data_IF_413023981629
#
_entry.id   IF_413023981629
#
_cell.length_a   1.000
_cell.length_b   1.000
_cell.length_c   1.000
_cell.angle_alpha   90.00
_cell.angle_beta   90.00
_cell.angle_gamma   90.00
#
_symmetry.space_group_name_H-M   'P 1'
#
loop_
_entity.id
_entity.type
_entity.pdbx_description
1 polymer ?
#
# COMPACT_ATOMS: atom_id res chain seq x y z
N UNK A 1 14.47 -7.02 -4.45
CA UNK A 1 14.35 -7.46 -2.69
C UNK A 1 14.98 -9.00 -3.35
N UNK A 2 16.02 -8.85 -1.90
CA UNK A 2 17.14 -9.92 -1.61
C UNK A 2 17.10 -10.97 -0.87
N UNK A 3 16.14 -10.68 0.44
CA UNK A 3 16.12 -11.86 1.38
C UNK A 3 16.08 -12.86 0.80
N UNK A 4 14.92 -13.44 0.01
CA UNK A 4 14.51 -14.49 -0.57
C UNK A 4 16.08 -14.97 -1.15
N UNK A 5 16.95 -14.11 -1.62
CA UNK A 5 18.16 -14.88 -2.70
C UNK A 5 19.76 -15.31 -1.50
N UNK A 6 19.07 -14.50 -0.19
CA UNK A 6 21.00 -15.19 0.62
C UNK A 6 21.05 -16.58 0.78
N UNK A 7 19.70 -17.02 1.22
CA UNK A 7 19.70 -18.59 1.18
C UNK A 7 19.70 -19.75 0.05
N UNK A 8 20.31 -18.78 -1.19
CA UNK A 8 20.19 -19.56 -2.74
C UNK A 8 21.77 -19.38 -3.57
N UNK A 9 22.21 -18.06 -3.40
CA UNK A 9 23.21 -17.27 -4.07
C UNK A 9 24.68 -17.68 -2.91
N UNK A 10 25.66 -18.17 -3.71
CA UNK A 10 26.84 -18.63 -3.11
C UNK A 10 27.84 -16.98 -3.09
N UNK A 11 27.18 -16.10 -4.19
CA UNK A 11 27.99 -14.94 -4.34
C UNK A 11 26.87 -13.45 -4.66
N UNK A 12 27.03 -12.58 -3.86
CA UNK A 12 26.57 -11.23 -4.96
C UNK A 12 27.67 -10.16 -5.59
N UNK A 13 27.55 -9.97 -6.32
CA UNK A 13 28.45 -9.28 -7.24
C UNK A 13 27.55 -7.12 -7.41
N UNK A 14 27.91 -6.33 -6.95
CA UNK A 14 27.31 -5.12 -6.91
C UNK A 14 28.16 -4.30 -7.94
N UNK A 15 27.53 -4.27 -8.95
CA UNK A 15 27.74 -3.48 -10.43
C UNK A 15 27.35 -2.06 -10.08
N UNK A 16 28.13 -0.74 -10.82
CA UNK A 16 28.21 0.40 -10.83
C UNK A 16 28.80 0.88 -11.94
N UNK A 17 28.49 1.39 -12.95
CA UNK A 17 28.34 2.31 -14.09
C UNK A 17 29.27 1.46 -14.89
N UNK A 18 28.81 0.27 -15.23
CA UNK A 18 28.90 -1.01 -15.84
C UNK A 18 30.37 -1.72 -15.64
N UNK A 19 30.19 -1.66 -14.62
CA UNK A 19 32.18 -2.39 -13.58
C UNK A 19 31.90 -3.10 -12.33
N UNK A 20 32.36 -4.25 -12.12
CA UNK A 20 31.85 -5.09 -10.86
C UNK A 20 32.66 -3.86 -9.48
N UNK A 21 32.16 -3.31 -8.58
CA UNK A 21 32.54 -2.75 -7.44
C UNK A 21 33.40 -3.49 -6.76
N UNK A 22 32.36 -4.08 -6.05
CA UNK A 22 32.44 -5.04 -5.01
C UNK A 22 31.68 -6.73 -5.30
N UNK A 23 31.91 -7.42 -4.77
CA UNK A 23 31.58 -8.90 -4.12
C UNK A 23 31.62 -8.97 -2.66
N UNK A 24 30.38 -9.77 -2.35
CA UNK A 24 29.63 -10.23 -1.14
C UNK A 24 29.19 -11.53 -0.82
N UNK A 25 29.78 -12.43 0.34
CA UNK A 25 29.23 -13.20 0.45
C UNK A 25 27.74 -13.32 1.61
N UNK A 26 26.72 -14.10 1.70
CA UNK A 26 25.52 -14.02 1.88
C UNK A 26 25.79 -13.43 3.33
N UNK A 27 27.15 -13.99 4.00
CA UNK A 27 27.03 -13.75 5.60
C UNK A 27 27.32 -11.57 5.65
N UNK A 28 28.40 -11.59 4.83
CA UNK A 28 28.43 -10.16 3.97
C UNK A 28 27.81 -8.98 4.30
N UNK A 29 26.60 -9.97 3.08
CA UNK A 29 25.67 -8.86 2.89
C UNK A 29 24.60 -9.05 3.82
N UNK A 30 24.54 -9.70 4.56
CA UNK A 30 23.45 -9.79 5.66
C UNK A 30 23.91 -8.84 6.79
N UNK A 31 25.43 -8.63 6.90
CA UNK A 31 26.18 -7.87 8.13
C UNK A 31 26.38 -6.28 7.81
N UNK A 32 25.90 -6.34 6.49
CA UNK A 32 26.53 -4.80 5.82
C UNK A 32 25.61 -3.24 6.82
N UNK A 33 26.29 -2.69 7.49
CA UNK A 33 25.70 -1.95 7.65
C UNK A 33 24.54 -0.68 7.33
N UNK A 34 23.37 -0.34 7.44
CA UNK A 34 22.79 0.41 7.10
C UNK A 34 23.04 1.42 6.38
N UNK A 35 24.02 2.21 6.71
CA UNK A 35 25.14 3.30 5.95
C UNK A 35 25.15 2.83 4.93
N UNK A 36 25.78 1.63 4.67
CA UNK A 36 26.73 1.39 3.22
C UNK A 36 25.21 1.09 2.37
N UNK A 37 24.48 -0.24 3.35
CA UNK A 37 23.24 -0.23 2.18
C UNK A 37 22.40 0.72 1.70
N UNK A 38 22.53 2.15 2.25
CA UNK A 38 21.87 3.52 2.02
C UNK A 38 22.64 4.01 0.75
N UNK A 39 23.63 4.38 1.09
CA UNK A 39 24.65 4.79 0.01
C UNK A 39 25.18 3.90 -1.38
N UNK A 40 24.50 2.88 -1.84
CA UNK A 40 24.79 1.94 -2.71
C UNK A 40 23.51 1.47 -3.10
N UNK A 41 21.98 2.13 -2.86
CA UNK A 41 20.95 2.32 -2.99
C UNK A 41 20.15 0.37 -3.07
N UNK A 42 20.64 -0.48 -1.55
CA UNK A 42 20.28 -1.91 -1.27
C UNK A 42 19.31 -1.76 -0.69
N UNK A 43 18.40 -2.61 -0.58
CA UNK A 43 17.20 -3.30 0.19
C UNK A 43 17.77 -3.80 1.45
N UNK A 44 17.21 -3.92 3.12
CA UNK A 44 17.68 -4.73 3.94
C UNK A 44 17.60 -6.29 3.37
N UNK A 45 19.12 -7.03 3.37
CA UNK A 45 18.63 -8.55 2.81
C UNK A 45 18.20 -9.13 4.27
N UNK A 46 17.76 -8.61 5.53
CA UNK A 46 17.25 -9.73 6.23
C UNK A 46 16.30 -8.35 6.68
N UNK A 47 15.05 -8.84 7.47
CA UNK A 47 13.53 -8.25 7.32
C UNK A 47 13.45 -8.32 8.74
N UNK A 48 13.79 -9.67 9.79
CA UNK A 48 13.55 -9.82 11.08
C UNK A 48 14.12 -8.77 11.61
N UNK A 49 15.29 -8.34 11.39
CA UNK A 49 15.64 -7.17 12.42
C UNK A 49 15.10 -5.62 12.46
N UNK A 50 14.63 -5.83 11.34
CA UNK A 50 13.61 -3.59 11.55
C UNK A 50 13.07 -3.35 12.55
N UNK A 51 13.70 -3.01 13.11
CA UNK A 51 13.25 -1.99 13.92
C UNK A 51 12.03 -1.08 13.76
N UNK A 52 11.14 -1.20 14.29
CA UNK A 52 10.04 0.26 13.55
C UNK A 52 9.92 0.90 15.03
N UNK A 53 9.58 1.92 14.75
CA UNK A 53 9.17 2.64 16.10
C UNK A 53 7.67 2.86 15.54
N UNK A 54 7.15 2.28 16.46
CA UNK A 54 5.66 2.18 16.11
C UNK A 54 5.23 3.58 17.32
N UNK A 55 4.53 4.75 17.42
CA UNK A 55 4.14 5.47 18.47
C UNK A 55 3.09 4.78 18.68
N UNK A 56 2.17 5.15 20.26
CA UNK A 56 1.91 4.20 20.94
C UNK A 56 0.93 5.41 20.36
N UNK A 57 -0.92 3.95 20.11
CA UNK A 57 -1.83 4.67 20.18
C UNK A 57 -2.58 5.09 21.19
N UNK A 58 -3.06 6.35 20.96
CA UNK A 58 -3.99 7.12 21.77
C UNK A 58 -5.52 6.88 22.03
N UNK A 59 -5.56 6.60 20.34
CA UNK A 59 -7.23 6.68 20.30
C UNK A 59 -7.78 5.55 20.41
N UNK A 60 -8.52 4.79 20.50
CA UNK A 60 -9.09 3.55 20.21
C UNK A 60 -10.85 3.62 19.31
N UNK A 61 -10.53 4.60 18.58
CA UNK A 61 -11.95 5.25 18.13
C UNK A 61 -11.92 4.97 16.71
N UNK A 62 -12.88 3.85 15.96
CA UNK A 62 -13.20 3.22 15.00
C UNK A 62 -13.14 4.35 14.17
N UNK A 63 -12.73 4.20 13.04
CA UNK A 63 -12.98 5.00 12.11
C UNK A 63 -13.47 4.76 10.74
N UNK A 64 -12.99 3.25 10.43
CA UNK A 64 -13.62 2.39 9.19
C UNK A 64 -14.14 0.98 9.92
N UNK A 65 -15.35 0.98 9.35
CA UNK A 65 -16.12 0.20 9.88
C UNK A 65 -16.66 -0.99 8.51
N UNK A 66 -16.30 -2.05 8.52
CA UNK A 66 -17.09 -3.15 7.02
C UNK A 66 -17.83 -3.86 7.78
N UNK A 67 -19.28 -4.20 7.10
CA UNK A 67 -20.10 -5.00 7.78
C UNK A 67 -20.37 -5.93 6.66
N UNK A 68 -20.35 -7.21 6.66
CA UNK A 68 -21.41 -8.17 5.92
C UNK A 68 -21.29 -8.39 4.83
N UNK A 69 -19.86 -7.71 4.18
CA UNK A 69 -19.41 -7.12 2.74
C UNK A 69 -19.69 -8.21 1.72
N UNK A 70 -20.16 -8.39 0.94
CA UNK A 70 -20.08 -9.52 0.13
C UNK A 70 -19.88 -8.70 -1.27
N UNK A 71 -19.36 -9.59 -2.42
CA UNK A 71 -19.08 -9.15 -4.14
C UNK A 71 -18.86 -10.35 -4.81
N UNK A 72 -19.73 -10.04 -5.93
CA UNK A 72 -19.78 -11.00 -7.17
C UNK A 72 -19.72 -10.51 -8.78
N UNK A 73 -18.94 -10.35 -9.69
CA UNK A 73 -18.82 -10.69 -10.79
C UNK A 73 -20.09 -11.16 -11.58
N UNK A 74 -21.01 -10.22 -12.14
CA UNK A 74 -22.24 -11.10 -12.69
C UNK A 74 -22.59 -12.25 -11.22
N UNK A 75 -22.18 -13.36 -11.77
CA UNK A 75 -22.41 -14.95 -11.34
C UNK A 75 -21.14 -15.55 -10.82
N UNK A 76 -20.21 -14.48 -10.66
CA UNK A 76 -19.27 -14.83 -10.05
C UNK A 76 -18.91 -14.47 -8.97
N UNK A 77 -19.02 -15.08 -7.81
CA UNK A 77 -18.80 -14.70 -6.39
C UNK A 77 -17.14 -14.27 -5.81
N UNK A 78 -16.60 -13.65 -5.88
CA UNK A 78 -15.55 -12.75 -5.11
C UNK A 78 -15.17 -12.84 -3.79
N UNK A 79 -16.16 -12.85 -2.82
CA UNK A 79 -15.92 -12.79 -1.66
C UNK A 79 -17.59 -12.61 -1.11
N UNK A 80 -17.69 -13.02 0.57
CA UNK A 80 -18.60 -12.89 1.20
C UNK A 80 -18.52 -13.00 2.56
N UNK A 81 -19.70 -12.21 3.13
CA UNK A 81 -19.43 -11.93 4.51
C UNK A 81 -18.58 -11.17 5.38
N UNK A 82 -17.19 -10.50 4.50
CA UNK A 82 -16.72 -9.57 4.91
C UNK A 82 -16.35 -8.47 6.24
N UNK A 83 -16.08 -8.99 7.20
CA UNK A 83 -16.30 -7.47 8.18
C UNK A 83 -15.50 -7.61 9.11
N UNK A 84 -15.02 -6.26 9.64
CA UNK A 84 -13.84 -5.58 9.99
C UNK A 84 -13.87 -3.93 10.85
N UNK A 85 -13.13 -3.60 11.00
CA UNK A 85 -13.22 -2.52 12.11
C UNK A 85 -11.64 -2.20 11.98
N UNK A 86 -10.92 -0.84 11.47
CA UNK A 86 -10.12 0.17 11.15
C UNK A 86 -10.21 1.20 12.73
N UNK A 87 -9.10 1.53 13.52
CA UNK A 87 -9.15 2.67 14.27
C UNK A 87 -7.79 3.85 13.51
N UNK A 88 -8.16 4.90 14.30
CA UNK A 88 -7.17 5.54 13.83
C UNK A 88 -5.89 5.11 13.70
N UNK A 89 -5.15 5.94 13.01
CA UNK A 89 -3.49 5.29 12.80
C UNK A 89 -3.32 3.78 12.56
N UNK A 90 -3.98 2.74 12.31
CA UNK A 90 -4.01 1.64 11.62
C UNK A 90 -3.10 1.55 10.20
N UNK A 91 -2.53 0.62 10.42
CA UNK A 91 -1.67 0.39 9.25
C UNK A 91 -2.26 -1.29 8.65
N UNK A 92 -3.45 -1.06 7.81
CA UNK A 92 -3.54 -2.53 7.31
C UNK A 92 -3.45 -3.26 6.15
N UNK A 93 -2.86 -4.45 6.89
CA UNK A 93 -2.60 -5.40 5.11
C UNK A 93 -3.35 -6.55 4.88
N UNK A 94 -3.48 -6.18 3.55
CA UNK A 94 -4.24 -7.70 2.88
C UNK A 94 -3.60 -8.36 2.24
N UNK A 95 -3.98 -9.34 3.10
CA UNK A 95 -2.97 -10.72 1.81
C UNK A 95 -3.75 -11.54 1.79
N UNK A 96 -3.24 -12.51 0.82
CA UNK A 96 -3.59 -13.92 0.39
C UNK A 96 -3.13 -13.95 -1.37
N UNK A 97 -3.66 -15.14 -1.59
CA UNK A 97 -3.40 -15.38 -3.23
C UNK A 97 -3.56 -14.42 -4.08
N UNK A 98 -3.35 -14.64 -5.32
CA UNK A 98 -3.36 -13.91 -6.84
C UNK A 98 -4.85 -14.39 -6.81
N UNK A 99 -5.79 -13.32 -7.18
CA UNK A 99 -7.11 -13.55 -8.03
C UNK A 99 -8.09 -13.49 -6.65
N UNK A 100 -8.13 -13.49 -5.28
CA UNK A 100 -8.71 -13.82 -3.88
C UNK A 100 -9.85 -12.59 -3.69
N UNK A 101 -9.27 -11.67 -4.48
CA UNK A 101 -10.53 -10.46 -4.52
C UNK A 101 -9.82 -8.92 -3.89
N UNK A 102 -8.59 -9.10 -3.10
CA UNK A 102 -7.57 -8.08 -2.51
C UNK A 102 -7.97 -6.67 -3.09
N UNK A 103 -7.77 -6.58 -4.75
CA UNK A 103 -8.11 -5.37 -5.05
C UNK A 103 -9.64 -5.24 -5.66
N UNK A 104 -10.41 -6.34 -5.40
CA UNK A 104 -11.58 -5.49 -5.48
C UNK A 104 -12.37 -5.66 -4.06
N UNK A 105 -11.95 -5.71 -3.11
CA UNK A 105 -11.77 -5.11 -1.86
C UNK A 105 -11.94 -3.58 -1.49
N UNK A 106 -10.18 -3.90 -1.79
CA UNK A 106 -9.86 -2.05 -2.30
C UNK A 106 -10.41 -1.06 -2.67
N UNK A 107 -11.05 -1.50 -3.91
CA UNK A 107 -11.69 -0.39 -5.02
C UNK A 107 -13.49 -0.30 -3.79
N UNK A 108 -13.62 -1.20 -3.67
CA UNK A 108 -15.14 -1.08 -3.01
C UNK A 108 -14.92 -0.50 -1.77
N UNK A 109 -13.76 -0.14 -0.95
CA UNK A 109 -13.49 0.75 0.21
C UNK A 109 -13.42 1.66 -0.16
N UNK A 110 -12.67 2.34 -1.72
CA UNK A 110 -12.29 3.42 -1.95
C UNK A 110 -13.94 4.09 -2.93
N UNK A 111 -14.73 3.53 -3.00
CA UNK A 111 -15.66 3.46 -3.53
C UNK A 111 -15.78 4.07 -5.29
N UNK A 112 -14.61 2.97 -6.06
CA UNK A 112 -14.61 2.46 -7.18
C UNK A 112 -15.06 1.63 -7.73
N UNK A 113 -15.53 0.50 -7.40
CA UNK A 113 -16.93 -0.38 -7.29
C UNK A 113 -17.74 -0.49 -5.82
N UNK A 114 -18.69 -0.66 -6.36
CA UNK A 114 -20.34 -0.72 -5.71
C UNK A 114 -19.98 -2.71 -5.52
N UNK A 115 -20.31 -2.46 -4.00
CA UNK A 115 -20.68 -3.80 -3.03
C UNK A 115 -22.18 -4.37 -3.58
N UNK A 116 -22.22 -5.68 -3.67
CA UNK A 116 -23.59 -6.44 -3.50
C UNK A 116 -24.46 -6.17 -2.42
N UNK A 117 -24.02 -6.45 -1.54
CA UNK A 117 -24.43 -6.41 0.21
C UNK A 117 -23.54 -5.75 1.06
N UNK A 118 -23.83 -6.17 2.11
CA UNK A 118 -23.26 -5.44 3.47
C UNK A 118 -23.03 -3.43 3.97
N UNK A 119 -22.54 -3.07 4.37
CA UNK A 119 -22.03 -2.24 4.87
C UNK A 119 -21.06 -1.37 4.87
N UNK A 120 -20.62 -0.14 4.60
CA UNK A 120 -19.75 0.48 4.73
C UNK A 120 -19.27 2.14 5.74
N UNK A 121 -18.61 1.22 6.60
CA UNK A 121 -19.26 2.68 7.58
C UNK A 121 -17.85 3.72 8.07
N UNK A 122 -17.85 5.18 7.82
CA UNK A 122 -16.66 6.00 8.09
C UNK A 122 -17.48 6.71 9.30
N UNK A 123 -16.69 6.86 10.78
CA UNK A 123 -16.96 7.44 12.00
C UNK A 123 -18.18 7.13 12.57
N UNK A 124 -18.64 5.60 12.21
CA UNK A 124 -20.28 5.29 12.44
C UNK A 124 -21.38 5.10 11.67
N UNK A 125 -21.27 6.11 10.28
CA UNK A 125 -22.00 7.05 10.04
C UNK A 125 -22.03 6.04 8.43
N UNK A 126 -23.09 5.45 7.55
CA UNK A 126 -22.95 4.56 6.61
C UNK A 126 -22.65 5.27 5.39
N UNK A 127 -21.64 5.22 4.73
CA UNK A 127 -20.97 5.92 3.52
C UNK A 127 -21.36 5.55 2.22
N UNK A 128 -22.34 5.86 0.96
CA UNK A 128 -22.42 5.33 -0.48
C UNK A 128 -21.06 5.35 -0.82
N UNK A 129 -21.32 4.40 -2.02
CA UNK A 129 -20.27 4.38 -2.54
C UNK A 129 -19.48 5.66 -3.21
N UNK A 130 -20.65 6.71 -4.08
CA UNK A 130 -20.00 8.06 -4.49
C UNK A 130 -19.99 8.86 -3.61
N UNK A 131 -19.82 8.54 -2.32
CA UNK A 131 -19.08 9.91 -1.32
C UNK A 131 -17.69 9.06 -0.65
N UNK A 132 -17.24 7.66 -1.00
CA UNK A 132 -16.52 6.81 -0.73
C UNK A 132 -15.36 8.18 -1.00
N UNK A 133 -15.24 8.28 -2.27
CA UNK A 133 -13.86 9.20 -2.77
C UNK A 133 -13.35 10.23 -2.21
N UNK A 134 -14.53 10.78 -1.31
CA UNK A 134 -13.81 11.91 -0.33
C UNK A 134 -13.16 11.54 0.67
N UNK A 135 -13.33 10.32 1.03
CA UNK A 135 -12.68 9.72 2.48
C UNK A 135 -11.20 9.12 2.01
N UNK A 136 -11.02 8.64 0.43
CA UNK A 136 -10.39 7.90 0.91
C UNK A 136 -9.66 8.12 -0.61
N UNK A 137 -8.13 7.68 -0.38
CA UNK A 137 -7.25 7.64 -1.53
C UNK A 137 -7.00 6.84 -2.40
N UNK A 138 -7.15 5.82 -3.64
CA UNK A 138 -6.27 5.02 -4.13
C UNK A 138 -5.36 4.68 -4.74
N UNK A 139 -4.06 4.37 -4.05
CA UNK A 139 -2.77 4.50 -5.18
C UNK A 139 -2.93 2.80 -6.02
N UNK A 140 -2.74 3.16 -7.10
CA UNK A 140 -3.20 2.27 -8.29
C UNK A 140 -1.23 1.21 -8.37
N UNK A 141 -1.82 0.14 -8.47
CA UNK A 141 -0.40 -0.68 -8.77
C UNK A 141 0.37 -0.11 -9.61
N UNK A 142 -0.03 0.25 -10.95
CA UNK A 142 0.81 1.23 -11.97
C UNK A 142 0.28 2.91 -11.50
N UNK A 143 1.65 3.34 -10.68
CA UNK A 143 1.69 4.61 -10.48
C UNK A 143 1.38 5.65 -12.16
N UNK A 144 1.87 4.97 -13.13
CA UNK A 144 2.34 6.26 -14.34
C UNK A 144 0.51 5.85 -14.80
N UNK A 145 -0.24 5.13 -14.76
CA UNK A 145 -1.50 5.23 -14.98
C UNK A 145 -2.35 6.18 -14.10
N UNK A 146 -1.90 7.37 -12.99
CA UNK A 146 -2.60 8.19 -12.58
C UNK A 146 -2.39 9.76 -12.62
N UNK A 147 -0.81 9.18 -13.21
CA UNK A 147 -0.65 10.63 -13.72
C UNK A 147 -1.36 11.20 -14.88
N UNK A 148 -1.86 12.75 -15.22
CA UNK A 148 -1.99 13.28 -16.28
C UNK A 148 -1.15 14.37 -16.87
N UNK A 149 -0.46 15.14 -15.99
CA UNK A 149 -0.22 16.33 -16.24
C UNK A 149 1.20 15.99 -17.09
N UNK A 150 1.94 16.77 -18.07
CA UNK A 150 2.68 16.66 -18.72
C UNK A 150 3.99 17.15 -17.65
N UNK A 151 3.64 17.88 -16.09
CA UNK A 151 4.60 18.59 -15.46
C UNK A 151 4.23 18.02 -14.00
N UNK A 152 5.35 18.15 -13.59
CA UNK A 152 5.06 18.30 -11.53
C UNK A 152 3.58 18.87 -11.51
N UNK A 153 3.92 20.03 -12.21
CA UNK A 153 3.03 21.49 -11.67
C UNK A 153 1.11 21.19 -12.20
N UNK A 154 1.42 20.60 -13.41
CA UNK A 154 0.33 20.34 -14.01
C UNK A 154 -0.83 19.57 -13.46
N UNK A 155 -0.16 18.73 -12.41
CA UNK A 155 -0.45 17.36 -12.08
C UNK A 155 -1.21 17.71 -10.39
N UNK A 156 -0.35 18.50 -10.00
CA UNK A 156 -0.64 19.57 -8.55
C UNK A 156 -1.69 20.26 -8.82
N UNK A 157 -2.14 20.99 -9.92
CA UNK A 157 -2.91 21.56 -10.37
C UNK A 157 -4.07 21.03 -10.83
N UNK A 158 -4.17 19.74 -11.26
CA UNK A 158 -5.24 18.75 -11.67
C UNK A 158 -5.98 18.31 -10.42
N UNK A 159 -5.26 18.47 -9.45
CA UNK A 159 -6.39 17.74 -7.74
C UNK A 159 -6.74 18.91 -6.89
N UNK A 160 -6.15 20.14 -7.85
CA UNK A 160 -5.90 21.24 -6.84
C UNK A 160 -7.20 22.15 -7.51
N UNK A 161 -8.90 21.80 -7.22
CA UNK A 161 -9.74 23.05 -7.56
C UNK A 161 -9.22 24.15 -6.96
N UNK A 162 -8.75 25.22 -7.22
CA UNK A 162 -8.47 26.17 -7.37
C UNK A 162 -8.60 26.84 -6.02
N UNK A 163 -8.43 26.86 -4.08
CA UNK A 163 -9.02 27.73 -3.35
C UNK A 163 -7.86 29.03 -3.96
N UNK A 164 -8.57 29.73 -4.85
CA UNK A 164 -8.43 31.42 -5.10
C UNK A 164 -8.81 31.79 -3.94
N UNK A 165 -8.08 32.11 -2.58
CA UNK A 165 -8.07 32.89 -1.73
C UNK A 165 -7.89 34.19 -2.51
N UNK A 166 -8.72 34.85 -2.79
CA UNK A 166 -8.93 36.28 -2.98
C UNK A 166 -8.52 37.10 -1.69
N UNK A 167 -7.54 38.02 -1.84
CA UNK A 167 -6.88 38.64 -0.85
C UNK A 167 -7.62 39.49 0.11
#
# INVERSE_FOLDING_TARGET
>A
RLYYLTDLADRFLYMENGSIKEEWSPEELLSMSENKRQKIGIRAADLRHIEVDIPPREDKNVTLEVKQLAFSYRKHPVFHDISFQVYAGDLIAIVGHNGIGKTTLSNILCGIQKEKTGQVLYNGQEISKGKRKNFAYFVMQNTDCQLFGDSVEEELLLNGKGSTQEQ
#
